data_IF_274365246481
#
_entry.id   IF_274365246481
#
_cell.length_a   1.000
_cell.length_b   1.000
_cell.length_c   1.000
_cell.angle_alpha   90.00
_cell.angle_beta   90.00
_cell.angle_gamma   90.00
#
_symmetry.space_group_name_H-M   'P 1'
#
loop_
_entity.id
_entity.type
_entity.pdbx_description
1 polymer ?
#
# COMPACT_ATOMS: atom_id res chain seq x y z
N UNK A 1 -24.01 -15.63 -20.70
CA UNK A 1 -23.78 -14.17 -19.22
C UNK A 1 -23.43 -15.07 -17.98
N UNK A 2 -23.70 -16.01 -17.47
CA UNK A 2 -22.94 -16.79 -16.48
C UNK A 2 -21.97 -17.46 -16.22
N UNK A 3 -20.92 -17.65 -17.51
CA UNK A 3 -19.52 -17.85 -17.30
C UNK A 3 -18.91 -16.69 -17.37
N UNK A 4 -19.24 -15.99 -17.58
CA UNK A 4 -18.51 -14.37 -17.65
C UNK A 4 -18.37 -13.64 -15.82
N UNK A 5 -19.68 -13.70 -15.63
CA UNK A 5 -19.85 -13.40 -14.34
C UNK A 5 -18.93 -14.27 -13.18
N UNK A 6 -18.71 -15.02 -13.56
CA UNK A 6 -18.28 -16.32 -12.91
C UNK A 6 -16.50 -16.07 -12.46
N UNK A 7 -16.12 -15.72 -13.48
CA UNK A 7 -14.49 -15.40 -14.41
C UNK A 7 -14.25 -13.70 -13.61
N UNK A 8 -15.26 -13.18 -13.53
CA UNK A 8 -15.08 -12.03 -12.89
C UNK A 8 -14.73 -12.41 -11.15
N UNK A 9 -16.00 -13.12 -10.82
CA UNK A 9 -15.60 -13.01 -9.25
C UNK A 9 -14.98 -13.94 -8.64
N UNK A 10 -13.90 -14.83 -9.73
CA UNK A 10 -12.56 -15.63 -9.37
C UNK A 10 -11.47 -14.58 -9.26
N UNK A 11 -11.55 -13.65 -10.55
CA UNK A 11 -10.35 -12.97 -10.45
C UNK A 11 -9.93 -11.87 -9.15
N UNK A 12 -11.51 -11.63 -8.60
CA UNK A 12 -11.97 -10.39 -7.57
C UNK A 12 -11.40 -11.33 -6.47
N UNK A 13 -12.00 -12.57 -6.23
CA UNK A 13 -11.66 -13.73 -4.59
C UNK A 13 -10.25 -13.91 -4.98
N UNK A 14 -9.38 -13.95 -5.90
CA UNK A 14 -7.99 -14.15 -5.92
C UNK A 14 -7.01 -13.26 -5.79
N UNK A 15 -7.38 -12.16 -6.62
CA UNK A 15 -6.81 -10.72 -5.99
C UNK A 15 -7.11 -10.44 -4.39
N UNK A 16 -8.24 -10.37 -3.88
CA UNK A 16 -8.47 -10.39 -2.38
C UNK A 16 -7.71 -11.05 -1.43
N UNK A 17 -7.64 -12.16 -1.93
CA UNK A 17 -7.15 -13.40 -0.91
C UNK A 17 -5.45 -13.09 -1.27
N UNK A 18 -4.92 -12.35 -2.56
CA UNK A 18 -3.17 -11.98 -2.40
C UNK A 18 -2.99 -10.81 -1.38
N UNK A 19 -4.17 -9.78 -2.29
CA UNK A 19 -4.15 -8.39 -1.02
C UNK A 19 -4.24 -8.93 0.05
N UNK A 20 -4.61 -9.61 0.95
CA UNK A 20 -5.22 -9.90 2.33
C UNK A 20 -3.68 -10.94 2.51
N UNK A 21 -2.82 -11.57 2.31
CA UNK A 21 -1.96 -12.44 1.72
C UNK A 21 -0.40 -11.27 2.17
N UNK A 22 -0.60 -10.87 1.39
CA UNK A 22 0.52 -9.93 1.14
C UNK A 22 0.53 -8.69 2.43
N UNK A 23 -0.77 -8.35 2.50
CA UNK A 23 -0.98 -7.10 3.49
C UNK A 23 -0.43 -7.85 4.76
N UNK A 24 -1.11 -9.06 5.43
CA UNK A 24 -0.40 -9.69 6.52
C UNK A 24 0.70 -10.20 6.52
N UNK A 25 1.70 -10.66 5.56
CA UNK A 25 2.57 -10.66 5.87
C UNK A 25 4.10 -9.53 5.63
N UNK A 26 3.32 -8.53 4.87
CA UNK A 26 4.11 -7.36 5.26
C UNK A 26 4.04 -6.24 6.41
N UNK A 27 2.90 -6.29 7.27
CA UNK A 27 2.60 -5.44 8.66
C UNK A 27 3.46 -5.89 9.68
N UNK A 28 4.16 -7.60 9.60
CA UNK A 28 4.82 -7.94 10.22
C UNK A 28 6.43 -7.63 10.40
N UNK A 29 7.13 -7.47 9.26
CA UNK A 29 8.24 -7.02 8.88
C UNK A 29 8.70 -5.60 8.79
N UNK A 30 7.51 -4.80 8.64
CA UNK A 30 7.71 -3.13 8.76
C UNK A 30 7.86 -2.87 9.99
N UNK A 31 8.87 -1.95 10.27
CA UNK A 31 9.22 -0.88 11.35
C UNK A 31 7.93 -0.12 11.64
N UNK A 32 7.56 0.87 12.68
CA UNK A 32 6.20 1.21 13.24
C UNK A 32 6.51 2.60 12.15
N UNK A 33 7.62 3.30 11.82
CA UNK A 33 7.44 4.03 10.87
C UNK A 33 8.36 4.03 9.83
N UNK A 34 8.27 4.30 8.73
CA UNK A 34 9.29 3.81 7.55
C UNK A 34 9.68 5.15 7.34
N UNK A 35 11.11 5.15 7.10
CA UNK A 35 12.06 5.96 6.44
C UNK A 35 11.72 5.46 4.71
N UNK A 36 12.14 7.13 4.38
CA UNK A 36 12.18 6.82 2.95
C UNK A 36 12.86 5.73 1.84
N UNK A 37 13.87 5.06 2.55
CA UNK A 37 14.61 4.49 1.93
C UNK A 37 13.92 2.70 2.13
N UNK A 38 12.97 2.84 3.15
CA UNK A 38 12.15 1.35 3.44
C UNK A 38 11.07 1.79 2.54
N UNK A 39 10.57 2.70 2.58
CA UNK A 39 9.48 3.07 1.58
C UNK A 39 9.83 2.82 -0.57
N UNK A 40 10.80 3.03 -0.44
CA UNK A 40 11.61 2.71 -1.87
C UNK A 40 11.66 1.00 -2.17
N UNK A 41 12.19 0.57 -0.69
CA UNK A 41 11.73 -0.99 -0.85
C UNK A 41 11.16 -1.74 -0.88
N UNK A 42 10.12 -1.53 -0.51
CA UNK A 42 8.70 -2.08 -0.16
C UNK A 42 7.72 -2.33 -1.49
N UNK A 43 7.28 -0.77 -1.61
CA UNK A 43 7.18 -0.57 -2.94
C UNK A 43 7.77 -0.85 -4.68
N UNK A 44 8.90 -1.20 -4.37
CA UNK A 44 10.08 -1.50 -5.45
C UNK A 44 10.01 -0.38 -6.39
N UNK A 45 10.40 1.21 -5.99
CA UNK A 45 10.57 1.99 -7.09
C UNK A 45 11.91 2.49 -6.75
N UNK A 46 11.78 3.59 -7.85
CA UNK A 46 13.03 4.44 -7.53
C UNK A 46 12.91 5.50 -6.41
N UNK A 47 14.19 6.01 -5.56
CA UNK A 47 14.50 7.31 -4.70
C UNK A 47 13.72 8.30 -5.18
N UNK A 48 13.72 8.68 -6.41
CA UNK A 48 13.52 9.99 -6.85
C UNK A 48 11.76 9.71 -7.17
N UNK A 49 11.19 8.75 -7.73
CA UNK A 49 9.76 8.68 -7.33
C UNK A 49 9.37 8.30 -5.71
N UNK A 50 10.27 7.71 -4.91
CA UNK A 50 9.99 7.72 -3.22
C UNK A 50 9.73 9.21 -2.51
N UNK A 51 10.29 10.16 -3.48
CA UNK A 51 10.90 11.72 -2.86
C UNK A 51 9.41 11.99 -3.37
N UNK A 52 9.16 12.30 -4.64
CA UNK A 52 7.78 12.57 -5.13
C UNK A 52 6.80 12.27 -4.42
N UNK A 53 6.36 10.57 -3.95
CA UNK A 53 5.57 9.98 -3.70
C UNK A 53 5.49 10.55 -1.85
N UNK A 54 6.34 10.99 -1.41
CA UNK A 54 6.82 11.18 -0.20
C UNK A 54 5.91 13.15 0.07
N UNK A 55 5.66 13.38 -0.45
CA UNK A 55 5.57 15.00 -0.89
C UNK A 55 3.65 15.32 -1.43
N UNK A 56 3.13 14.12 -1.80
CA UNK A 56 2.16 14.02 -2.58
C UNK A 56 1.14 14.48 -1.07
N UNK A 57 -0.26 14.64 -1.40
CA UNK A 57 -0.90 15.43 -0.15
C UNK A 57 -1.48 14.06 0.22
N UNK A 58 -1.89 13.03 -0.62
CA UNK A 58 -2.72 11.87 0.09
C UNK A 58 -1.46 10.70 0.25
N UNK A 59 -0.23 10.89 0.62
CA UNK A 59 0.48 10.00 0.92
C UNK A 59 0.45 10.67 2.62
N UNK A 60 0.55 9.08 3.26
CA UNK A 60 0.77 9.21 4.89
C UNK A 60 1.45 9.78 5.21
N UNK A 61 2.77 10.56 5.24
CA UNK A 61 3.73 11.15 5.96
C UNK A 61 3.58 12.33 7.12
N UNK A 62 4.63 11.58 8.17
CA UNK A 62 4.57 12.84 8.92
C UNK A 62 6.13 13.32 9.33
N UNK A 63 5.95 14.78 9.51
CA UNK A 63 7.49 15.44 9.64
C UNK A 63 8.03 15.24 10.86
N UNK A 64 8.83 14.76 11.07
CA UNK A 64 9.50 15.03 12.44
C UNK A 64 10.91 15.56 12.82
N UNK A 65 10.96 16.77 12.69
CA UNK A 65 12.37 17.79 13.01
C UNK A 65 12.57 17.85 11.44
N UNK A 66 13.54 17.48 10.65
CA UNK A 66 13.92 16.95 9.24
C UNK A 66 13.45 16.16 8.86
N UNK A 67 12.73 14.98 9.34
CA UNK A 67 12.98 13.55 8.80
C UNK A 67 11.33 13.48 8.45
N UNK A 68 11.32 13.11 7.19
CA UNK A 68 9.69 12.13 6.85
C UNK A 68 10.17 10.91 7.05
N UNK A 69 8.47 10.71 7.93
CA UNK A 69 8.47 9.36 8.24
C UNK A 69 7.06 9.16 7.90
N UNK A 70 6.85 7.54 7.56
CA UNK A 70 5.36 7.17 7.07
C UNK A 70 5.54 5.95 8.29
N UNK A 71 3.75 6.65 9.12
CA UNK A 71 3.00 5.35 10.28
C UNK A 71 2.77 4.16 9.54
N UNK A 72 3.45 3.04 10.48
CA UNK A 72 3.28 1.97 9.06
C UNK A 72 1.26 1.52 9.20
N UNK A 73 0.45 1.81 10.20
CA UNK A 73 -1.02 1.57 9.74
C UNK A 73 -1.05 2.51 8.95
N UNK A 74 -1.23 3.49 8.55
CA UNK A 74 -1.54 4.43 7.45
C UNK A 74 -0.67 4.61 6.04
N UNK A 75 0.35 3.73 6.17
CA UNK A 75 0.95 3.23 4.84
C UNK A 75 0.25 2.45 4.38
N UNK A 76 -0.18 1.01 5.28
CA UNK A 76 -0.81 -0.08 4.99
C UNK A 76 -2.51 -0.03 4.31
N UNK A 77 -3.03 0.95 5.07
CA UNK A 77 -4.17 1.07 4.36
C UNK A 77 -3.89 2.13 3.56
N UNK A 78 -3.54 3.22 3.50
CA UNK A 78 -2.79 3.70 1.52
C UNK A 78 -2.57 2.59 0.89
N UNK A 79 -1.83 1.41 0.85
CA UNK A 79 -1.56 0.77 -0.08
C UNK A 79 -2.57 -0.45 -0.35
N UNK A 80 -3.57 -0.72 0.54
CA UNK A 80 -4.94 -1.25 0.43
C UNK A 80 -6.10 -0.70 -0.38
N UNK A 81 -6.09 0.56 -0.41
CA UNK A 81 -6.79 1.79 -1.11
C UNK A 81 -6.51 2.28 -2.31
N UNK A 82 -5.23 2.13 -2.98
CA UNK A 82 -4.61 1.75 -3.76
C UNK A 82 -4.90 0.71 -4.65
N UNK A 83 -5.02 -0.83 -4.15
CA UNK A 83 -4.80 -1.54 -4.61
C UNK A 83 -6.10 -2.11 -5.38
N UNK A 84 -7.28 -0.71 -4.75
CA UNK A 84 -8.62 -1.15 -5.21
C UNK A 84 -9.39 -1.96 -3.91
N UNK A 85 -8.84 -2.05 -2.62
CA UNK A 85 -9.72 -2.74 -1.74
C UNK A 85 -10.60 -1.62 -0.72
N UNK A 86 -9.95 0.27 -1.35
CA UNK A 86 -11.25 0.78 -1.20
C UNK A 86 -12.32 0.68 -1.55
N UNK A 87 -13.29 -0.58 -1.52
CA UNK A 87 -14.79 0.15 -1.49
C UNK A 87 -15.50 0.55 -1.42
N UNK A 88 -14.99 2.31 -1.58
CA UNK A 88 -16.07 3.25 -1.16
C UNK A 88 -17.67 2.66 -1.96
N UNK A 89 -18.92 3.02 -1.18
CA UNK A 89 -20.31 2.62 -1.04
C UNK A 89 -21.05 2.14 -2.67
#
# INVERSE_FOLDING_TARGET
MAVSKQLKKVHKELRDSLLFFVSRNLSKLLPLFLNAKTVAQVLEISAGETYQLLHRKDFPVVKIGSRLVVPKEKFLAWVEEQAGGGHHE
#
